data_IF_635666489968
#
_entry.id   IF_635666489968
#
_cell.length_a   1.000
_cell.length_b   1.000
_cell.length_c   1.000
_cell.angle_alpha   90.00
_cell.angle_beta   90.00
_cell.angle_gamma   90.00
#
_symmetry.space_group_name_H-M   'P 1'
#
loop_
_entity.id
_entity.type
_entity.pdbx_description
1 polymer ?
#
# COMPACT_ATOMS: atom_id res chain seq x y z
N UNK A 1 -29.44 -22.85 -4.02
CA UNK A 1 -29.67 -21.80 -5.23
C UNK A 1 -28.24 -22.11 -6.73
N UNK A 2 -28.62 -22.44 -7.50
CA UNK A 2 -27.79 -22.60 -8.60
C UNK A 2 -27.31 -21.29 -9.24
N UNK A 3 -26.44 -20.69 -8.35
CA UNK A 3 -25.73 -19.45 -8.81
C UNK A 3 -25.05 -19.78 -10.63
N UNK A 4 -25.71 -19.26 -11.62
CA UNK A 4 -25.48 -18.97 -12.97
C UNK A 4 -24.32 -17.87 -12.96
N UNK A 5 -23.12 -18.53 -13.42
CA UNK A 5 -21.51 -18.30 -13.48
C UNK A 5 -22.26 -16.87 -14.99
N UNK A 6 -21.72 -15.71 -14.04
CA UNK A 6 -22.22 -14.58 -15.02
C UNK A 6 -20.68 -14.29 -15.89
N UNK A 7 -21.02 -13.73 -17.03
CA UNK A 7 -20.27 -13.22 -17.83
C UNK A 7 -18.61 -12.27 -16.86
N UNK A 8 -19.18 -11.39 -16.37
CA UNK A 8 -18.93 -10.89 -15.25
C UNK A 8 -17.95 -11.22 -14.34
N UNK A 9 -18.59 -12.62 -13.61
CA UNK A 9 -17.75 -13.12 -12.90
C UNK A 9 -16.60 -13.90 -13.32
N UNK A 10 -16.83 -14.71 -14.50
CA UNK A 10 -15.45 -15.21 -15.11
C UNK A 10 -14.46 -13.82 -15.73
N UNK A 11 -14.74 -12.89 -16.02
CA UNK A 11 -14.13 -11.79 -16.62
C UNK A 11 -13.24 -11.50 -15.35
N UNK A 12 -13.73 -11.15 -14.34
CA UNK A 12 -13.16 -10.79 -12.81
C UNK A 12 -12.42 -11.55 -12.40
N UNK A 13 -13.17 -12.68 -12.22
CA UNK A 13 -11.75 -13.98 -11.72
C UNK A 13 -10.65 -14.01 -12.78
N UNK A 14 -11.03 -13.98 -14.31
CA UNK A 14 -9.94 -13.99 -15.33
C UNK A 14 -8.96 -12.69 -15.15
N UNK A 15 -9.10 -11.48 -14.78
CA UNK A 15 -8.66 -10.11 -14.53
C UNK A 15 -7.87 -10.65 -13.03
N UNK A 16 -8.46 -11.06 -11.93
CA UNK A 16 -7.56 -11.61 -10.85
C UNK A 16 -6.52 -12.33 -10.99
N UNK A 17 -7.10 -13.50 -12.33
CA UNK A 17 -5.65 -14.26 -12.61
C UNK A 17 -4.30 -13.99 -13.20
N UNK A 18 -5.10 -12.86 -13.99
CA UNK A 18 -4.05 -12.66 -14.93
C UNK A 18 -2.91 -11.83 -14.06
N UNK A 19 -3.69 -10.50 -13.08
CA UNK A 19 -3.03 -9.53 -12.37
C UNK A 19 -2.09 -10.41 -11.42
N UNK A 20 -2.54 -11.55 -10.91
CA UNK A 20 -1.62 -12.22 -10.12
C UNK A 20 -0.57 -13.13 -10.64
N UNK A 21 -0.62 -13.68 -11.70
CA UNK A 21 0.05 -14.65 -12.49
C UNK A 21 1.28 -13.13 -13.44
N UNK A 22 1.08 -12.00 -13.51
CA UNK A 22 1.74 -11.11 -13.90
C UNK A 22 2.52 -10.68 -12.56
N UNK A 23 2.25 -10.56 -11.43
CA UNK A 23 2.85 -9.85 -10.95
C UNK A 23 3.97 -11.23 -9.93
N UNK A 24 3.39 -12.80 -9.81
CA UNK A 24 4.00 -13.75 -9.39
C UNK A 24 4.80 -14.46 -10.28
N UNK A 25 4.48 -14.12 -11.75
CA UNK A 25 5.45 -15.22 -12.67
C UNK A 25 7.18 -14.64 -12.28
N UNK A 26 7.23 -12.77 -12.37
CA UNK A 26 9.02 -12.90 -12.10
C UNK A 26 9.48 -13.20 -10.73
N UNK A 27 8.48 -13.58 -9.59
CA UNK A 27 9.14 -13.52 -8.56
C UNK A 27 9.31 -15.50 -8.82
N UNK A 28 8.49 -15.71 -8.78
CA UNK A 28 8.63 -17.52 -8.64
C UNK A 28 8.55 -18.40 -9.58
N UNK A 29 8.75 -17.93 -10.69
CA UNK A 29 8.67 -18.51 -12.00
C UNK A 29 7.22 -18.93 -12.60
N UNK A 30 7.50 -19.54 -14.21
CA UNK A 30 6.05 -19.76 -14.67
C UNK A 30 5.11 -20.43 -14.06
N UNK A 31 5.81 -21.77 -14.24
CA UNK A 31 4.81 -22.55 -13.84
C UNK A 31 3.93 -22.33 -12.28
N UNK A 32 4.86 -22.09 -10.96
CA UNK A 32 4.42 -22.05 -10.27
C UNK A 32 3.32 -20.77 -9.95
N UNK A 33 3.71 -19.56 -10.84
CA UNK A 33 2.84 -18.60 -10.86
C UNK A 33 1.62 -18.72 -11.43
N UNK A 34 1.52 -19.73 -12.74
CA UNK A 34 0.41 -20.20 -13.50
C UNK A 34 -0.40 -20.86 -12.52
N UNK A 35 0.24 -21.84 -11.87
CA UNK A 35 -1.01 -22.36 -10.70
C UNK A 35 -1.32 -21.48 -9.82
N UNK A 36 -0.55 -20.99 -9.57
CA UNK A 36 -1.14 -19.76 -7.72
C UNK A 36 -2.29 -18.80 -8.79
N UNK A 37 -2.07 -18.34 -9.63
CA UNK A 37 -3.24 -17.48 -9.83
C UNK A 37 -4.87 -18.32 -10.45
N UNK A 38 -4.03 -19.45 -10.99
CA UNK A 38 -5.64 -19.91 -11.74
C UNK A 38 -6.13 -20.56 -10.19
N UNK A 39 -5.38 -21.22 -8.84
CA UNK A 39 -6.33 -21.05 -7.55
C UNK A 39 -6.55 -20.26 -7.48
N UNK A 40 -6.38 -19.02 -7.50
CA UNK A 40 -6.89 -17.68 -7.10
C UNK A 40 -7.92 -17.62 -7.90
N UNK A 41 -7.54 -17.48 -9.18
CA UNK A 41 -9.24 -17.40 -10.03
C UNK A 41 -10.44 -18.24 -9.67
N UNK A 42 -10.04 -19.28 -9.39
CA UNK A 42 -11.27 -20.43 -9.12
C UNK A 42 -11.58 -20.21 -7.65
N UNK A 43 -11.01 -19.66 -6.58
CA UNK A 43 -11.19 -19.35 -5.25
C UNK A 43 -12.13 -17.89 -5.86
N UNK A 44 -11.70 -16.94 -6.50
CA UNK A 44 -12.45 -15.75 -6.55
C UNK A 44 -13.91 -16.06 -7.38
N UNK A 45 -13.81 -17.23 -8.39
CA UNK A 45 -15.31 -17.03 -9.25
C UNK A 45 -16.12 -17.79 -8.18
N UNK A 46 -15.63 -18.19 -7.08
CA UNK A 46 -16.80 -19.11 -6.04
C UNK A 46 -17.18 -18.52 -5.07
N UNK A 47 -15.86 -17.38 -4.50
CA UNK A 47 -16.00 -16.76 -2.91
C UNK A 47 -16.26 -15.44 -3.07
N UNK A 48 -15.90 -14.57 -4.15
CA UNK A 48 -15.39 -13.59 -4.08
C UNK A 48 -16.75 -12.57 -5.10
N UNK A 49 -17.83 -11.83 -3.85
CA UNK A 49 -18.67 -10.77 -4.79
C UNK A 49 -18.03 -10.09 -6.12
N UNK A 50 -19.51 -10.15 -6.79
CA UNK A 50 -19.23 -9.79 -7.90
C UNK A 50 -18.72 -8.21 -8.29
N UNK A 51 -18.88 -7.43 -7.09
CA UNK A 51 -18.33 -6.06 -7.09
C UNK A 51 -17.05 -5.84 -7.16
N UNK A 52 -16.67 -6.82 -6.07
CA UNK A 52 -15.57 -7.14 -5.85
C UNK A 52 -14.49 -7.53 -7.55
N UNK A 53 -14.94 -9.03 -8.09
CA UNK A 53 -14.30 -9.09 -9.38
C UNK A 53 -14.72 -8.00 -10.06
N UNK A 54 -15.24 -7.22 -10.26
CA UNK A 54 -15.44 -5.59 -11.19
C UNK A 54 -14.28 -4.85 -10.89
N UNK A 55 -13.97 -4.65 -9.60
CA UNK A 55 -12.89 -3.89 -9.12
C UNK A 55 -11.36 -4.67 -9.80
N UNK A 56 -11.69 -5.83 -9.52
CA UNK A 56 -10.20 -6.66 -10.19
C UNK A 56 -10.27 -6.44 -11.59
N UNK A 57 -11.16 -6.43 -12.69
CA UNK A 57 -11.28 -6.71 -13.97
C UNK A 57 -10.71 -4.78 -14.26
N UNK A 58 -11.22 -3.48 -13.24
CA UNK A 58 -10.06 -2.47 -13.93
C UNK A 58 -9.34 -1.79 -13.20
N UNK A 59 -8.78 -2.95 -12.64
CA UNK A 59 -7.66 -2.94 -11.60
C UNK A 59 -6.40 -2.87 -13.15
N UNK A 60 -6.61 -3.93 -13.93
CA UNK A 60 -5.94 -3.92 -14.89
C UNK A 60 -5.44 -2.78 -15.84
N UNK A 61 -6.69 -2.38 -16.35
CA UNK A 61 -6.23 -1.06 -17.34
C UNK A 61 -5.41 0.20 -16.76
N UNK A 62 -6.19 -0.03 -15.18
CA UNK A 62 -5.54 1.25 -14.44
C UNK A 62 -4.17 0.80 -13.74
N UNK A 63 -3.61 -0.60 -14.01
CA UNK A 63 -2.04 -0.38 -13.95
C UNK A 63 -1.75 -0.08 -14.87
N UNK A 64 -2.17 -0.65 -16.32
CA UNK A 64 -1.50 -0.17 -18.12
C UNK A 64 -1.38 1.28 -18.05
N UNK A 65 -2.45 2.04 -17.65
CA UNK A 65 -2.95 3.68 -17.60
C UNK A 65 -1.15 3.90 -16.46
N UNK A 66 -1.22 3.29 -15.32
CA UNK A 66 0.10 4.09 -14.17
C UNK A 66 1.20 3.89 -14.91
N UNK A 67 1.38 2.71 -15.58
CA UNK A 67 2.81 2.34 -16.05
C UNK A 67 2.86 3.37 -17.24
N UNK A 68 2.27 3.03 -17.92
CA UNK A 68 1.73 4.66 -19.41
C UNK A 68 2.95 5.99 -18.74
N UNK A 69 2.05 6.39 -17.76
CA UNK A 69 1.98 7.60 -17.59
C UNK A 69 3.45 7.84 -16.94
N UNK A 70 4.28 6.79 -16.03
CA UNK A 70 4.87 6.76 -15.48
C UNK A 70 6.35 6.58 -16.22
N UNK A 71 6.03 6.11 -17.62
CA UNK A 71 6.72 6.09 -18.38
C UNK A 71 7.00 7.26 -19.77
N UNK A 72 6.29 8.02 -19.98
CA UNK A 72 5.83 9.37 -20.18
C UNK A 72 6.28 10.67 -19.32
N UNK A 73 6.35 10.16 -17.75
CA UNK A 73 6.83 11.48 -17.44
C UNK A 73 8.36 11.31 -17.11
N UNK A 74 8.71 10.15 -17.17
CA UNK A 74 10.31 9.65 -16.88
C UNK A 74 11.15 10.07 -18.19
N UNK A 75 10.34 9.43 -19.77
CA UNK A 75 10.61 10.25 -20.69
C UNK A 75 10.43 11.86 -21.03
N UNK A 76 9.90 12.59 -20.46
CA UNK A 76 9.72 13.92 -20.83
C UNK A 76 10.94 14.91 -19.77
N UNK A 77 11.34 14.21 -19.01
CA UNK A 77 12.46 14.63 -17.77
C UNK A 77 13.52 14.70 -18.65
N UNK A 78 14.38 15.77 -18.80
CA UNK A 78 15.63 15.95 -19.82
C UNK A 78 16.76 14.73 -19.01
N UNK A 79 18.04 14.38 -19.60
CA UNK A 79 18.91 13.69 -19.40
C UNK A 79 18.73 12.14 -19.41
N UNK A 80 20.13 11.48 -19.58
CA UNK A 80 20.27 10.15 -19.26
C UNK A 80 20.13 9.19 -18.60
N UNK A 81 19.69 8.23 -18.21
CA UNK A 81 20.82 7.13 -16.99
C UNK A 81 22.12 7.30 -17.18
N UNK A 82 22.67 7.41 -18.36
CA UNK A 82 24.04 7.61 -18.75
C UNK A 82 25.18 8.60 -18.20
N UNK A 83 24.06 10.05 -18.16
CA UNK A 83 24.92 11.05 -18.44
C UNK A 83 25.21 11.30 -17.07
N UNK A 84 25.32 10.82 -15.64
CA UNK A 84 26.03 10.96 -14.60
C UNK A 84 27.59 10.84 -14.55
N UNK A 85 28.19 9.61 -15.71
CA UNK A 85 29.24 9.08 -15.59
C UNK A 85 30.17 9.79 -16.32
N UNK A 86 31.15 10.63 -15.54
CA UNK A 86 31.87 11.85 -15.80
C UNK A 86 32.86 11.46 -16.97
N UNK A 87 33.35 10.48 -18.33
CA UNK A 87 33.89 10.61 -19.13
C UNK A 87 32.90 9.63 -20.00
N UNK A 88 31.81 9.53 -20.32
CA UNK A 88 31.31 8.66 -20.83
C UNK A 88 30.88 9.51 -22.34
N UNK A 89 31.69 8.95 -23.22
CA UNK A 89 31.67 9.92 -24.80
C UNK A 89 29.97 9.80 -25.23
N UNK A 90 29.68 10.39 -26.49
CA UNK A 90 28.09 10.81 -26.70
C UNK A 90 28.14 8.69 -27.40
N UNK A 91 28.94 8.79 -28.32
CA UNK A 91 28.98 7.24 -28.61
C UNK A 91 28.61 6.04 -27.64
N UNK A 92 29.42 6.27 -26.61
CA UNK A 92 29.15 5.12 -25.44
C UNK A 92 27.79 5.13 -25.06
N UNK A 93 27.15 5.98 -25.00
CA UNK A 93 26.00 6.44 -24.17
C UNK A 93 24.73 6.04 -25.47
N UNK A 94 24.80 6.21 -26.06
CA UNK A 94 23.95 5.81 -27.24
C UNK A 94 24.29 4.26 -27.44
N UNK A 95 25.23 3.63 -27.40
CA UNK A 95 25.49 1.78 -27.44
C UNK A 95 24.79 1.46 -25.88
N UNK A 96 25.07 2.18 -25.28
CA UNK A 96 24.42 1.57 -24.02
C UNK A 96 22.74 1.65 -24.21
N UNK A 97 22.45 3.04 -24.34
CA UNK A 97 20.73 3.30 -24.67
C UNK A 97 20.12 1.90 -25.33
N UNK A 98 20.48 1.84 -26.65
CA UNK A 98 20.47 0.42 -27.38
C UNK A 98 20.19 -0.53 -26.78
N UNK A 99 21.42 -1.00 -25.93
CA UNK A 99 21.69 -2.39 -25.42
C UNK A 99 21.10 -2.21 -24.31
N UNK A 100 20.73 -1.67 -23.75
CA UNK A 100 18.93 -1.43 -22.82
C UNK A 100 17.71 -1.34 -23.36
N UNK A 101 18.28 -1.18 -24.58
CA UNK A 101 16.61 -0.88 -25.43
C UNK A 101 15.81 0.61 -24.98
N UNK A 102 16.25 1.23 -25.07
CA UNK A 102 16.22 2.67 -24.15
C UNK A 102 16.04 3.49 -25.61
N UNK A 103 14.67 4.09 -26.21
CA UNK A 103 14.46 5.09 -27.37
C UNK A 103 15.11 6.38 -27.16
N UNK A 104 14.68 7.00 -28.23
CA UNK A 104 15.07 8.61 -27.99
C UNK A 104 13.94 8.96 -27.19
N UNK A 105 14.35 10.30 -26.23
CA UNK A 105 13.30 11.18 -25.50
C UNK A 105 12.06 11.71 -26.27
N UNK A 106 11.42 11.53 -25.36
CA UNK A 106 9.70 12.35 -26.05
C UNK A 106 9.14 11.16 -25.93
N UNK A 107 7.38 11.83 -26.34
CA UNK A 107 6.35 11.08 -26.12
C UNK A 107 6.30 9.75 -26.99
N UNK A 108 6.86 9.55 -28.27
CA UNK A 108 7.02 8.53 -29.55
C UNK A 108 8.11 7.23 -28.69
N UNK A 109 9.17 8.05 -28.09
CA UNK A 109 10.29 7.04 -27.29
C UNK A 109 9.40 6.23 -26.40
N UNK A 110 9.06 7.34 -25.38
CA UNK A 110 7.55 6.73 -24.54
C UNK A 110 6.98 5.48 -24.70
N UNK A 111 6.27 5.69 -26.15
CA UNK A 111 5.29 4.70 -26.33
C UNK A 111 5.84 3.72 -27.09
N UNK A 112 7.09 3.53 -27.40
CA UNK A 112 7.78 2.88 -27.81
C UNK A 112 8.19 2.05 -26.83
N UNK A 113 9.31 2.28 -25.72
CA UNK A 113 9.75 1.85 -24.67
C UNK A 113 8.60 1.01 -23.73
N UNK A 114 7.30 1.57 -23.63
CA UNK A 114 6.29 1.22 -22.61
C UNK A 114 5.77 -0.01 -23.56
N UNK A 115 5.63 -0.27 -24.88
CA UNK A 115 5.12 -1.32 -25.90
C UNK A 115 6.59 -2.59 -25.47
N UNK A 116 7.82 -2.32 -26.01
CA UNK A 116 8.79 -3.43 -25.23
C UNK A 116 8.53 -3.83 -23.87
N UNK A 117 8.70 -3.19 -23.16
CA UNK A 117 7.95 -3.22 -21.59
C UNK A 117 6.76 -4.12 -21.37
N UNK A 118 6.04 -3.52 -21.79
CA UNK A 118 4.76 -4.83 -21.66
C UNK A 118 5.02 -6.05 -22.26
N UNK A 119 5.81 -5.90 -23.51
CA UNK A 119 5.88 -7.07 -23.90
C UNK A 119 7.02 -8.13 -23.55
N UNK A 120 8.01 -7.76 -22.68
CA UNK A 120 9.03 -8.54 -21.65
C UNK A 120 8.11 -8.98 -20.65
N UNK A 121 7.61 -7.88 -19.93
CA UNK A 121 6.43 -8.30 -18.50
C UNK A 121 5.71 -9.69 -18.78
N UNK A 122 5.34 -9.52 -20.09
CA UNK A 122 3.85 -10.88 -20.48
C UNK A 122 4.49 -12.05 -20.67
N UNK A 123 5.57 -11.42 -22.07
CA UNK A 123 5.69 -12.62 -22.80
C UNK A 123 7.33 -13.46 -22.11
N UNK A 124 8.25 -12.29 -21.47
CA UNK A 124 9.14 -13.41 -20.72
C UNK A 124 9.18 -13.06 -19.54
N UNK A 125 8.09 -12.56 -18.96
CA UNK A 125 8.33 -12.97 -17.29
C UNK A 125 9.44 -11.86 -16.73
N UNK A 126 10.18 -11.07 -17.09
CA UNK A 126 11.02 -10.31 -16.65
C UNK A 126 10.71 -8.70 -16.45
N UNK A 127 10.80 -8.35 -14.99
CA UNK A 127 11.16 -6.54 -15.04
C UNK A 127 11.69 -6.22 -15.45
N UNK A 128 12.52 -6.65 -16.26
CA UNK A 128 13.90 -5.91 -17.33
C UNK A 128 15.18 -6.06 -16.05
N UNK A 129 16.43 -5.32 -16.78
CA UNK A 129 18.06 -5.55 -16.12
C UNK A 129 17.26 -4.00 -15.17
N UNK A 130 18.78 -4.06 -14.47
CA UNK A 130 19.12 -3.07 -13.45
C UNK A 130 20.09 -2.11 -13.88
N UNK A 131 19.81 -1.36 -14.60
CA UNK A 131 20.74 -0.13 -15.02
C UNK A 131 22.22 0.38 -14.47
N UNK A 132 21.29 0.76 -13.12
CA UNK A 132 22.60 0.88 -12.28
C UNK A 132 23.45 0.38 -11.23
N UNK A 133 22.95 -1.41 -11.57
CA UNK A 133 23.47 -2.35 -10.55
C UNK A 133 24.17 -3.14 -11.94
N UNK A 134 24.47 -3.22 -12.35
CA UNK A 134 25.33 -4.16 -13.57
C UNK A 134 25.23 -5.36 -12.91
N UNK A 135 24.55 -6.61 -14.23
CA UNK A 135 24.51 -7.87 -13.79
C UNK A 135 23.33 -8.46 -13.04
N UNK A 136 22.77 -7.24 -12.78
CA UNK A 136 21.10 -8.17 -11.99
C UNK A 136 19.80 -7.61 -12.54
N UNK A 137 19.07 -8.51 -12.13
CA UNK A 137 17.79 -8.17 -12.59
C UNK A 137 16.47 -7.25 -11.57
N UNK A 138 15.56 -6.10 -12.06
CA UNK A 138 14.95 -5.80 -11.56
C UNK A 138 14.57 -6.74 -10.19
N UNK A 139 14.04 -7.88 -10.39
CA UNK A 139 13.56 -8.79 -9.64
C UNK A 139 14.54 -9.28 -8.61
N UNK A 140 15.74 -9.23 -8.79
CA UNK A 140 17.23 -9.88 -7.84
C UNK A 140 17.29 -8.61 -6.32
N UNK A 141 16.37 -7.38 -7.11
CA UNK A 141 16.93 -6.36 -6.15
C UNK A 141 15.24 -5.50 -5.38
N UNK A 142 14.28 -6.29 -6.20
CA UNK A 142 13.05 -5.96 -5.18
C UNK A 142 12.51 -6.63 -4.68
N UNK A 143 12.77 -8.38 -4.84
CA UNK A 143 12.17 -9.19 -3.86
C UNK A 143 12.96 -9.68 -2.79
N UNK A 144 14.16 -9.37 -2.52
CA UNK A 144 14.56 -8.91 -0.89
C UNK A 144 13.75 -7.88 -0.01
N UNK A 145 13.59 -7.08 -0.95
CA UNK A 145 13.11 -5.37 -0.22
C UNK A 145 11.79 -5.63 -0.15
N UNK A 146 10.89 -6.52 -0.76
CA UNK A 146 9.63 -6.99 -0.82
C UNK A 146 9.05 -6.73 0.80
N UNK A 147 10.01 -7.98 1.66
CA UNK A 147 9.41 -8.28 3.05
C UNK A 147 9.66 -7.36 3.79
N UNK A 148 10.60 -6.73 3.48
CA UNK A 148 11.28 -5.36 4.73
C UNK A 148 9.86 -4.28 4.64
N UNK A 149 9.45 -3.82 3.78
CA UNK A 149 8.65 -2.60 3.09
C UNK A 149 6.61 -3.19 3.63
N UNK A 150 6.79 -4.72 3.55
CA UNK A 150 5.36 -5.09 3.83
C UNK A 150 5.44 -5.38 5.56
N UNK A 151 6.53 -5.54 5.57
CA UNK A 151 6.54 -5.80 7.66
C UNK A 151 6.16 -4.43 8.25
N UNK A 152 7.23 -3.25 7.56
CA UNK A 152 6.71 -1.81 8.30
C UNK A 152 5.43 -1.73 7.75
N UNK A 153 5.10 -1.50 6.44
CA UNK A 153 4.02 -1.19 6.35
C UNK A 153 2.78 -1.69 7.25
N UNK A 154 3.02 -3.31 7.32
CA UNK A 154 2.10 -3.68 7.90
C UNK A 154 1.59 -3.84 9.29
N UNK A 155 3.09 -3.05 10.41
CA UNK A 155 3.34 -2.86 11.28
C UNK A 155 3.05 -1.61 11.71
N UNK A 156 2.84 -0.40 10.67
CA UNK A 156 2.57 1.26 10.60
C UNK A 156 0.82 0.71 10.70
N UNK A 157 0.33 -0.39 10.01
CA UNK A 157 -1.34 -0.78 10.02
C UNK A 157 -1.86 -0.85 11.08
N UNK A 158 -1.34 -1.83 11.74
CA UNK A 158 -1.45 -2.35 13.14
C UNK A 158 -1.88 -0.93 14.10
N UNK A 159 -0.06 -0.42 14.14
CA UNK A 159 -0.16 0.75 15.22
C UNK A 159 -1.32 2.17 14.63
N UNK A 160 -1.38 2.02 13.70
CA UNK A 160 -2.65 3.27 13.24
C UNK A 160 -3.96 2.80 13.64
N UNK A 161 -4.15 1.15 13.57
CA UNK A 161 -5.34 1.00 13.95
C UNK A 161 -6.07 0.89 15.42
N UNK A 162 -4.83 0.28 16.40
CA UNK A 162 -4.70 0.06 17.23
C UNK A 162 -4.97 1.10 18.49
N UNK A 163 -4.07 2.02 17.93
CA UNK A 163 -3.74 3.57 18.18
C UNK A 163 -5.30 4.54 18.54
N UNK A 164 -5.69 4.64 16.71
CA UNK A 164 -7.01 4.94 16.44
C UNK A 164 -8.26 4.51 16.95
N UNK A 165 -8.43 3.34 16.77
CA UNK A 165 -9.65 2.85 17.27
C UNK A 165 -9.43 3.16 19.18
N UNK A 166 -8.73 2.71 19.71
CA UNK A 166 -8.90 2.95 21.59
C UNK A 166 -8.77 4.25 21.81
N UNK A 167 -8.18 5.43 20.97
CA UNK A 167 -8.65 6.98 21.29
C UNK A 167 -9.76 7.31 20.47
N UNK A 168 -10.12 7.11 19.44
CA UNK A 168 -11.33 7.65 18.68
C UNK A 168 -12.85 6.65 19.79
N UNK A 169 -12.91 5.46 20.23
CA UNK A 169 -13.75 5.08 20.94
C UNK A 169 -14.19 5.45 22.03
N UNK A 170 -12.71 5.76 22.92
CA UNK A 170 -12.69 6.67 23.99
C UNK A 170 -13.00 8.00 24.09
N UNK A 171 -13.04 8.92 22.72
CA UNK A 171 -13.50 9.88 22.68
C UNK A 171 -14.73 10.12 22.68
N UNK A 172 -15.07 9.06 21.80
CA UNK A 172 -16.90 8.81 21.10
C UNK A 172 -17.51 8.54 22.44
N UNK A 173 -17.01 7.75 23.59
CA UNK A 173 -17.80 7.32 24.77
C UNK A 173 -18.06 8.66 25.43
N UNK A 174 -17.25 9.24 25.69
CA UNK A 174 -16.82 10.51 26.63
C UNK A 174 -17.06 11.51 26.04
N UNK A 175 -18.02 12.37 25.25
CA UNK A 175 -17.66 13.22 24.36
C UNK A 175 -18.32 14.80 24.80
N UNK A 176 -17.01 15.90 24.16
CA UNK A 176 -16.79 16.85 25.20
C UNK A 176 -16.26 16.90 26.45
N UNK A 177 -15.29 15.85 26.81
CA UNK A 177 -14.52 16.01 28.06
C UNK A 177 -13.08 16.35 27.46
N UNK A 178 -12.06 16.34 28.17
CA UNK A 178 -10.19 16.31 28.16
C UNK A 178 -9.95 15.16 27.32
N UNK A 179 -10.71 14.07 27.46
CA UNK A 179 -10.17 13.10 26.75
C UNK A 179 -10.52 13.24 25.31
N UNK A 180 -11.54 13.50 25.05
CA UNK A 180 -12.14 13.95 23.82
C UNK A 180 -11.37 15.00 22.79
N UNK A 181 -11.34 15.83 23.70
CA UNK A 181 -10.43 17.54 23.21
C UNK A 181 -8.61 16.62 22.83
N UNK A 182 -8.48 16.10 24.43
CA UNK A 182 -6.61 15.68 23.70
C UNK A 182 -6.57 14.79 22.28
N UNK A 183 -7.61 13.26 22.14
CA UNK A 183 -7.84 12.84 21.14
C UNK A 183 -8.06 13.77 20.31
N UNK A 184 -8.59 14.87 19.70
CA UNK A 184 -8.92 15.07 18.59
C UNK A 184 -7.95 16.21 18.42
N UNK A 185 -7.34 16.97 19.58
CA UNK A 185 -5.55 17.83 19.17
C UNK A 185 -4.91 16.96 18.70
N UNK A 186 -4.85 15.61 19.14
CA UNK A 186 -3.74 14.70 18.76
C UNK A 186 -4.33 14.17 17.55
N UNK A 187 -5.44 13.95 16.88
CA UNK A 187 -5.42 14.05 15.51
C UNK A 187 -5.11 14.88 14.49
N UNK A 188 -5.28 16.65 14.50
CA UNK A 188 -5.20 17.51 14.26
C UNK A 188 -4.01 17.50 13.84
N UNK A 189 -3.08 17.47 14.66
CA UNK A 189 -1.30 17.30 15.08
C UNK A 189 -0.53 16.38 13.60
N UNK A 190 -1.60 14.95 14.25
CA UNK A 190 -0.90 13.87 13.33
C UNK A 190 -1.44 13.73 11.52
N UNK A 191 -2.94 14.65 11.25
CA UNK A 191 -3.09 15.27 9.79
C UNK A 191 -2.52 16.44 9.06
N UNK A 192 -2.09 17.15 10.08
CA UNK A 192 -1.64 18.19 9.70
C UNK A 192 0.53 18.06 9.22
N UNK A 193 0.70 17.43 9.78
CA UNK A 193 2.39 16.99 9.32
C UNK A 193 2.48 15.85 8.43
N UNK A 194 3.21 16.26 7.50
CA UNK A 194 4.21 14.60 6.78
C UNK A 194 4.55 13.80 7.29
N UNK A 195 4.31 12.71 7.08
CA UNK A 195 4.96 11.09 7.79
C UNK A 195 6.25 11.47 7.84
N UNK A 196 7.39 11.71 6.88
CA UNK A 196 8.52 11.88 7.19
C UNK A 196 9.08 13.39 7.87
N UNK A 197 8.04 14.17 8.11
CA UNK A 197 8.82 14.98 9.64
C UNK A 197 7.92 14.23 10.63
N UNK A 198 7.05 13.83 10.64
CA UNK A 198 7.15 13.21 12.13
C UNK A 198 8.16 12.37 12.08
N UNK A 199 8.92 11.40 11.50
CA UNK A 199 9.91 10.38 11.39
C UNK A 199 11.22 11.20 11.74
N UNK A 200 11.71 12.36 11.13
CA UNK A 200 12.86 13.40 11.28
C UNK A 200 12.53 14.06 12.57
N UNK A 201 11.59 14.19 13.46
CA UNK A 201 11.67 14.73 14.48
C UNK A 201 11.48 13.46 15.55
N UNK A 202 10.56 12.46 15.55
CA UNK A 202 10.58 11.07 16.40
C UNK A 202 12.07 10.93 16.22
N UNK A 203 13.44 10.34 15.02
CA UNK A 203 14.81 10.64 15.03
C UNK A 203 15.71 11.84 16.15
N UNK A 204 15.58 12.49 16.01
CA UNK A 204 16.12 13.75 17.01
C UNK A 204 15.56 13.95 18.04
N UNK A 205 14.64 13.36 18.82
CA UNK A 205 13.95 13.55 20.20
C UNK A 205 14.98 11.90 20.56
N UNK A 206 14.04 11.00 20.04
CA UNK A 206 14.29 9.49 20.43
C UNK A 206 15.62 8.72 19.93
N UNK A 207 16.36 9.04 19.22
CA UNK A 207 17.36 7.86 18.19
C UNK A 207 18.95 8.86 18.56
N UNK A 208 18.99 10.58 18.34
CA UNK A 208 20.06 11.38 18.40
C UNK A 208 19.69 12.21 19.87
N UNK A 209 18.92 12.67 20.40
CA UNK A 209 18.60 13.29 21.22
C UNK A 209 19.31 12.55 22.75
N UNK A 210 20.10 12.89 23.38
CA UNK A 210 20.75 12.83 24.83
C UNK A 210 19.39 12.64 25.98
N UNK A 211 19.47 12.42 26.63
CA UNK A 211 19.33 11.27 27.19
C UNK A 211 18.90 10.05 26.58
N UNK A 212 17.97 10.42 25.56
CA UNK A 212 16.64 9.97 25.16
C UNK A 212 17.14 8.77 24.07
N UNK A 213 18.28 8.59 23.21
CA UNK A 213 18.77 7.49 22.68
C UNK A 213 18.47 6.18 22.80
N UNK A 214 17.55 5.79 23.16
CA UNK A 214 16.40 4.71 23.42
C UNK A 214 16.09 3.64 21.90
N UNK A 215 16.90 4.46 20.60
CA UNK A 215 16.35 3.48 19.39
C UNK A 215 17.41 4.18 18.25
N UNK A 216 17.63 2.75 17.32
CA UNK A 216 18.51 3.02 16.50
C UNK A 216 18.21 4.70 15.20
N UNK A 217 19.46 5.07 14.72
CA UNK A 217 19.12 5.81 14.09
C UNK A 217 18.22 5.58 12.94
N UNK A 218 18.74 4.51 12.26
CA UNK A 218 19.22 3.99 10.60
C UNK A 218 18.79 2.34 10.91
N UNK A 219 18.64 1.94 9.59
CA UNK A 219 19.31 0.79 9.24
C UNK A 219 18.15 -0.11 9.58
N UNK A 220 18.37 -1.40 9.46
CA UNK A 220 17.28 -2.69 9.12
C UNK A 220 17.71 -3.43 10.59
N UNK A 221 17.67 -4.36 11.16
CA UNK A 221 18.06 -5.97 11.51
C UNK A 221 17.50 -6.37 13.18
N UNK A 222 16.77 -5.33 13.80
CA UNK A 222 16.58 -5.22 14.90
C UNK A 222 15.11 -4.53 15.16
N UNK A 223 13.99 -5.00 16.18
CA UNK A 223 12.65 -4.60 16.55
C UNK A 223 13.25 -2.93 16.83
N UNK A 224 14.10 -2.83 17.16
CA UNK A 224 14.21 -1.17 17.64
C UNK A 224 14.21 -0.35 16.25
N UNK A 225 14.75 -0.82 15.02
CA UNK A 225 14.73 -0.29 13.79
C UNK A 225 13.31 0.20 12.99
N UNK A 226 12.09 -0.83 13.81
CA UNK A 226 10.89 -0.57 12.96
C UNK A 226 10.03 0.42 13.31
N UNK A 227 10.06 0.39 14.93
CA UNK A 227 9.75 1.52 16.19
C UNK A 227 9.51 2.68 15.43
N UNK A 228 10.72 3.61 15.27
CA UNK A 228 10.11 4.91 14.61
C UNK A 228 9.67 5.16 13.64
N UNK A 229 9.93 4.41 12.16
CA UNK A 229 9.39 4.63 11.03
C UNK A 229 8.09 3.91 11.10
N UNK A 230 7.47 3.09 12.19
CA UNK A 230 6.20 2.31 12.05
C UNK A 230 5.00 3.55 12.36
N UNK A 231 6.02 4.27 13.45
CA UNK A 231 5.11 5.28 14.25
C UNK A 231 4.86 6.43 13.45
N UNK A 232 6.07 7.17 13.04
CA UNK A 232 6.03 8.17 12.11
C UNK A 232 4.98 7.77 10.75
N UNK A 233 5.17 6.85 9.94
CA UNK A 233 3.87 5.98 8.87
C UNK A 233 2.44 6.26 9.61
N UNK A 234 2.22 5.45 10.75
CA UNK A 234 0.97 5.62 11.29
C UNK A 234 0.64 6.19 11.79
N UNK A 235 1.30 7.63 11.79
CA UNK A 235 0.37 8.87 12.72
C UNK A 235 -1.07 9.62 12.29
N UNK A 236 -0.69 9.69 10.99
CA UNK A 236 -2.07 10.28 10.20
C UNK A 236 -2.93 9.54 10.27
N UNK A 237 -2.72 8.10 9.52
CA UNK A 237 -3.84 7.34 9.55
C UNK A 237 -4.66 6.99 11.32
N UNK A 238 -3.60 6.86 11.93
CA UNK A 238 -4.48 7.08 13.49
C UNK A 238 -5.19 7.78 13.62
N UNK A 239 -4.67 9.31 13.66
CA UNK A 239 -5.47 10.80 13.40
C UNK A 239 -6.51 10.12 12.86
N UNK A 240 -6.69 10.06 11.83
CA UNK A 240 -8.25 9.61 11.25
C UNK A 240 -9.07 9.13 11.37
N UNK A 241 -8.57 7.37 11.67
CA UNK A 241 -9.35 6.50 12.14
C UNK A 241 -9.86 6.78 13.50
N UNK A 242 -8.88 7.60 14.29
CA UNK A 242 -9.68 8.43 15.69
C UNK A 242 -10.82 8.56 15.54
N UNK A 243 -10.59 9.64 14.12
CA UNK A 243 -12.02 10.75 14.33
C UNK A 243 -12.97 9.83 13.90
N UNK A 244 -12.86 8.90 12.73
CA UNK A 244 -13.86 8.08 12.63
C UNK A 244 -14.53 7.13 13.34
N UNK A 245 -13.62 6.75 14.31
CA UNK A 245 -14.43 5.71 15.47
C UNK A 245 -15.02 6.75 16.27
N UNK A 246 -14.73 8.04 16.39
CA UNK A 246 -15.58 8.45 17.26
C UNK A 246 -16.20 8.75 16.78
N UNK A 247 -16.64 9.46 15.90
CA UNK A 247 -18.04 9.88 15.11
C UNK A 247 -18.68 8.54 15.14
N UNK A 248 -18.33 7.42 14.75
CA UNK A 248 -19.24 6.06 14.36
C UNK A 248 -19.81 5.62 16.15
N UNK A 249 -18.88 5.98 17.06
CA UNK A 249 -19.12 5.68 18.39
C UNK A 249 -20.34 6.47 19.00
N UNK A 250 -19.84 7.83 18.82
CA UNK A 250 -21.30 8.85 19.34
C UNK A 250 -22.66 8.68 18.44
N UNK A 251 -22.52 7.92 16.87
CA UNK A 251 -23.51 8.07 16.70
C UNK A 251 -24.57 6.30 16.71
N UNK A 252 -23.90 5.48 16.76
CA UNK A 252 -24.28 4.59 17.31
C UNK A 252 -24.53 4.22 18.80
N UNK A 253 -23.97 4.91 20.05
CA UNK A 253 -24.35 4.96 20.72
C UNK A 253 -25.81 5.61 21.13
N UNK A 254 -26.43 6.50 20.13
CA UNK A 254 -27.46 7.26 20.47
C UNK A 254 -29.11 6.46 19.49
N UNK A 255 -28.76 5.12 19.07
CA UNK A 255 -29.62 4.38 18.58
C UNK A 255 -30.10 3.96 19.05
N UNK A 256 -31.62 3.26 18.77
CA UNK A 256 -33.07 2.95 19.79
C UNK A 256 -32.31 1.29 20.20
N UNK A 257 -30.92 1.20 19.70
CA UNK A 257 -31.26 -0.86 20.33
C UNK A 257 -30.03 -0.77 21.37
N UNK A 258 -29.46 0.35 22.02
CA UNK A 258 -28.13 0.67 22.53
C UNK A 258 -29.03 1.35 23.83
N UNK A 259 -30.22 1.63 23.52
CA UNK A 259 -31.23 2.05 24.46
C UNK A 259 -32.08 1.33 24.91
N UNK A 260 -32.40 0.02 24.05
CA UNK A 260 -33.31 -0.90 24.59
C UNK A 260 -31.70 -2.08 25.47
N UNK A 261 -31.08 -2.05 25.23
CA UNK A 261 -29.71 -3.14 25.62
C UNK A 261 -29.74 -1.98 27.26
N UNK A 262 -29.20 -0.83 27.17
CA UNK A 262 -29.19 -0.23 28.76
C UNK A 262 -30.66 -0.44 29.71
N UNK A 263 -31.90 -0.60 28.99
CA UNK A 263 -33.19 -0.51 29.64
C UNK A 263 -33.42 -2.09 30.08
N UNK A 264 -32.87 -3.23 29.38
CA UNK A 264 -32.37 -4.44 30.02
C UNK A 264 -31.47 -4.78 31.35
N UNK A 265 -31.26 -3.72 31.66
CA UNK A 265 -29.85 -4.10 32.81
C UNK A 265 -29.00 -4.21 32.35
N UNK A 266 -28.15 -4.50 31.10
CA UNK A 266 -26.58 -4.52 30.88
C UNK A 266 -26.20 -3.14 31.46
N UNK A 267 -24.41 -4.20 31.67
CA UNK A 267 -23.22 -3.59 31.89
C UNK A 267 -22.84 -2.54 31.09
N UNK A 268 -22.62 -1.43 31.09
CA UNK A 268 -21.97 -0.40 30.02
C UNK A 268 -21.17 -0.77 29.25
N UNK A 269 -19.99 -1.98 29.95
CA UNK A 269 -19.42 -2.66 28.93
C UNK A 269 -19.31 -3.54 28.01
N UNK A 270 -20.89 -4.23 28.38
CA UNK A 270 -21.39 -5.06 27.84
C UNK A 270 -22.16 -4.69 26.45
N UNK A 271 -22.65 -3.56 26.72
CA UNK A 271 -23.32 -2.69 25.96
C UNK A 271 -22.27 -1.86 24.65
N UNK A 272 -21.08 -1.56 25.16
CA UNK A 272 -20.42 -0.84 24.31
C UNK A 272 -19.64 -2.02 23.20
N UNK A 273 -18.98 -2.99 24.26
CA UNK A 273 -18.32 -4.03 23.12
C UNK A 273 -18.95 -5.17 22.77
N UNK A 274 -20.18 -5.37 23.03
CA UNK A 274 -21.59 -6.57 22.43
C UNK A 274 -22.37 -5.85 21.16
N UNK A 275 -22.88 -4.20 21.86
CA UNK A 275 -23.78 -3.77 21.16
C UNK A 275 -23.00 -2.75 19.72
N UNK A 276 -22.10 -1.45 20.48
CA UNK A 276 -22.29 -0.62 19.89
C UNK A 276 -20.53 -0.86 19.21
N UNK A 277 -19.70 -1.13 19.63
CA UNK A 277 -18.53 -1.45 18.76
C UNK A 277 -18.15 -1.72 17.16
N UNK A 278 -19.58 -2.81 17.15
CA UNK A 278 -19.57 -3.76 15.72
C UNK A 278 -20.39 -2.57 14.99
N UNK A 279 -21.09 -1.57 15.37
CA UNK A 279 -21.64 -0.53 14.42
C UNK A 279 -20.45 0.24 14.68
N UNK A 280 -19.51 0.67 14.98
CA UNK A 280 -19.01 2.02 15.44
C UNK A 280 -17.54 1.79 14.42
N UNK A 281 -17.60 1.01 14.07
CA UNK A 281 -15.94 0.38 14.07
C UNK A 281 -16.31 0.12 12.12
N UNK A 282 -17.22 0.07 11.38
CA UNK A 282 -17.53 -0.24 10.11
C UNK A 282 -16.77 0.87 9.14
N UNK A 283 -17.28 2.20 9.23
CA UNK A 283 -16.69 3.40 9.07
C UNK A 283 -15.33 3.21 8.71
N UNK A 284 -14.41 2.68 9.98
CA UNK A 284 -12.83 2.30 10.26
C UNK A 284 -12.53 1.38 8.87
N UNK A 285 -13.24 -0.03 9.02
CA UNK A 285 -12.83 -0.74 8.23
C UNK A 285 -12.71 -0.43 6.96
N UNK A 286 -13.97 0.26 6.57
CA UNK A 286 -13.92 0.56 4.97
C UNK A 286 -12.64 1.49 4.68
N UNK A 287 -12.56 2.31 5.85
CA UNK A 287 -11.13 3.38 5.60
C UNK A 287 -9.41 2.12 5.61
N UNK A 288 -9.65 1.24 5.80
CA UNK A 288 -8.29 0.39 6.29
C UNK A 288 -7.89 0.04 4.78
N UNK A 289 -8.24 -0.10 3.37
CA UNK A 289 -8.07 0.01 2.26
C UNK A 289 -7.09 0.87 1.75
N UNK A 290 -7.91 2.26 1.87
CA UNK A 290 -7.24 3.37 1.40
C UNK A 290 -6.24 3.44 2.52
N UNK A 291 -6.46 3.24 3.88
CA UNK A 291 -5.07 3.33 4.99
C UNK A 291 -4.04 3.05 4.62
N UNK A 292 -4.10 1.34 4.14
CA UNK A 292 -3.05 0.66 3.99
C UNK A 292 -2.52 1.04 2.15
N UNK A 293 -3.39 1.25 1.31
CA UNK A 293 -2.71 1.83 0.62
C UNK A 293 -1.74 3.38 0.63
N UNK A 294 -2.13 4.27 1.27
CA UNK A 294 -1.04 5.45 1.67
C UNK A 294 0.00 5.20 2.33
N UNK A 295 0.15 4.19 3.24
CA UNK A 295 0.88 3.89 4.00
C UNK A 295 2.23 3.06 3.05
N UNK A 296 1.82 2.35 2.30
CA UNK A 296 2.25 2.17 1.68
C UNK A 296 3.36 2.83 0.28
N UNK A 297 2.56 3.88 0.01
CA UNK A 297 2.85 5.00 -1.01
C UNK A 297 3.81 5.79 -0.16
N UNK A 298 3.67 6.14 1.37
CA UNK A 298 4.07 6.80 2.18
C UNK A 298 5.43 6.43 2.77
N UNK A 299 5.75 5.27 2.78
CA UNK A 299 6.57 4.14 3.17
C UNK A 299 8.28 5.08 2.02
N UNK A 300 7.77 5.36 0.76
CA UNK A 300 9.02 5.15 0.13
C UNK A 300 9.91 6.87 0.65
N UNK A 301 9.41 7.26 1.23
CA UNK A 301 10.33 8.68 1.77
C UNK A 301 10.81 8.21 3.26
N UNK A 302 10.03 7.81 3.81
CA UNK A 302 10.67 7.38 5.76
C UNK A 302 11.40 6.13 5.31
N UNK A 303 10.95 5.14 4.56
CA UNK A 303 11.95 4.43 3.86
C UNK A 303 13.63 4.88 3.83
N UNK A 304 13.43 5.68 3.01
CA UNK A 304 14.90 6.78 2.70
C UNK A 304 15.33 7.52 3.99
N UNK A 305 14.54 8.29 4.23
CA UNK A 305 14.64 8.80 6.05
C UNK A 305 15.75 7.92 7.10
N UNK A 306 15.08 6.55 7.10
CA UNK A 306 15.65 5.81 8.01
C UNK A 306 16.32 4.97 7.39
N UNK A 307 17.16 5.21 6.50
CA UNK A 307 18.24 4.02 5.60
C UNK A 307 17.68 2.36 5.80
N UNK A 308 15.96 2.42 5.72
CA UNK A 308 16.05 0.59 5.64
C UNK A 308 15.62 0.52 3.71
N UNK A 309 16.16 -0.81 4.04
CA UNK A 309 16.65 -1.28 2.46
C UNK A 309 15.21 -1.69 1.92
N UNK A 310 14.26 -1.07 2.21
CA UNK A 310 12.96 -1.56 0.75
C UNK A 310 12.65 -0.94 -0.40
N UNK A 311 11.80 -1.38 -0.86
CA UNK A 311 10.93 -0.95 -2.01
C UNK A 311 11.11 0.05 -2.41
N UNK A 312 10.53 1.29 -1.50
CA UNK A 312 10.73 2.62 -1.16
C UNK A 312 11.98 3.64 -2.11
N UNK A 313 12.86 2.97 -0.56
CA UNK A 313 14.63 3.34 -1.58
C UNK A 313 15.04 2.86 -2.51
N UNK A 314 14.46 1.84 -3.30
CA UNK A 314 14.88 1.49 -4.63
C UNK A 314 14.22 2.36 -5.42
N UNK A 315 12.69 2.75 -5.28
CA UNK A 315 11.97 3.65 -5.80
C UNK A 315 12.74 4.99 -5.85
N UNK A 316 12.95 5.63 -4.73
CA UNK A 316 13.38 6.87 -5.11
C UNK A 316 14.80 7.17 -5.54
N UNK A 317 15.66 6.44 -5.40
CA UNK A 317 17.52 5.52 -6.03
C UNK A 317 16.85 5.80 -7.45
N UNK A 318 15.87 4.06 -8.06
CA UNK A 318 15.60 4.84 -9.45
C UNK A 318 15.34 6.30 -10.33
N UNK A 319 14.24 6.58 -9.23
CA UNK A 319 14.03 7.90 -10.18
C UNK A 319 14.90 8.95 -10.09
N UNK A 320 15.96 9.13 -9.00
CA UNK A 320 16.92 9.93 -9.20
C UNK A 320 18.08 9.41 -9.71
N UNK A 321 18.31 8.35 -10.50
CA UNK A 321 19.68 7.45 -10.85
C UNK A 321 18.65 6.93 -12.36
N UNK A 322 17.60 7.63 -12.26
CA UNK A 322 16.58 7.51 -13.87
C UNK A 322 16.65 5.58 -14.33
N UNK A 323 17.17 5.12 -13.35
CA UNK A 323 16.80 3.33 -14.02
C UNK A 323 14.92 3.22 -13.58
N UNK A 324 15.14 3.29 -15.33
CA UNK A 324 13.38 3.22 -15.95
C UNK A 324 12.87 1.95 -15.16
N UNK A 325 13.64 0.74 -15.14
CA UNK A 325 12.93 -0.62 -15.31
C UNK A 325 13.02 -0.45 -13.03
N UNK A 326 13.54 -0.18 -12.51
CA UNK A 326 13.56 -0.52 -11.15
C UNK A 326 12.54 0.63 -10.84
N UNK A 327 12.52 1.45 -11.36
CA UNK A 327 11.04 2.62 -11.29
C UNK A 327 9.96 1.65 -11.45
N UNK A 328 9.69 1.22 -12.93
CA UNK A 328 8.27 0.26 -13.44
C UNK A 328 8.34 -1.04 -12.49
N UNK A 329 9.21 -1.52 -12.17
CA UNK A 329 9.73 -2.77 -11.01
C UNK A 329 8.74 -2.58 -9.59
N UNK A 330 9.02 -1.22 -9.18
CA UNK A 330 8.64 -0.70 -7.76
C UNK A 330 7.21 -0.55 -8.20
N UNK A 331 6.83 0.25 -8.69
CA UNK A 331 5.52 0.61 -9.34
C UNK A 331 4.57 -0.53 -9.57
N UNK A 332 4.95 -1.43 -10.27
CA UNK A 332 4.64 -2.59 -10.08
C UNK A 332 4.27 -3.51 -8.77
N UNK A 333 5.13 -3.31 -7.91
CA UNK A 333 5.11 -3.87 -6.74
C UNK A 333 4.00 -3.23 -5.51
N UNK A 334 4.10 -2.40 -6.21
CA UNK A 334 3.06 -1.01 -5.16
C UNK A 334 2.03 -1.18 -5.96
N UNK A 335 1.50 -1.33 -6.41
CA UNK A 335 0.48 -1.64 -7.43
C UNK A 335 -0.33 -2.93 -6.81
N UNK A 336 0.30 -3.93 -6.36
CA UNK A 336 -0.03 -5.18 -6.49
C UNK A 336 -0.39 -5.32 -4.96
N UNK A 337 0.50 -4.78 -4.71
CA UNK A 337 0.52 -4.44 -2.52
C UNK A 337 -0.78 -3.52 -1.98
N UNK A 338 -1.23 -2.36 -2.93
CA UNK A 338 -1.86 -1.64 -2.98
C UNK A 338 -3.73 -2.74 -3.26
N UNK A 339 -3.26 -3.35 -4.17
CA UNK A 339 -4.65 -4.08 -4.37
C UNK A 339 -4.49 -5.33 -3.58
N UNK A 340 -3.53 -6.01 -3.05
CA UNK A 340 -3.62 -6.94 -2.35
C UNK A 340 -4.35 -6.55 -0.97
N UNK A 341 -4.00 -5.41 -0.39
CA UNK A 341 -4.55 -5.00 1.03
C UNK A 341 -6.27 -4.51 0.63
N UNK A 342 -6.13 -3.61 -0.60
CA UNK A 342 -7.74 -3.59 -0.30
C UNK A 342 -8.83 -4.66 -1.17
N UNK A 343 -8.35 -5.83 -1.54
CA UNK A 343 -8.98 -6.91 -1.44
C UNK A 343 -9.15 -7.86 -0.13
N UNK A 344 -8.32 -7.44 0.55
CA UNK A 344 -8.38 -8.09 1.96
C UNK A 344 -9.09 -7.54 2.61
N UNK A 345 -9.40 -6.02 2.86
CA UNK A 345 -10.30 -5.54 3.05
C UNK A 345 -11.81 -5.10 2.71
N UNK A 346 -12.21 -5.59 1.13
CA UNK A 346 -13.40 -5.65 0.76
C UNK A 346 -13.83 -7.17 0.86
N UNK A 347 -12.99 -7.94 0.92
CA UNK A 347 -13.57 -9.50 1.52
C UNK A 347 -14.15 -9.81 3.37
N UNK A 348 -13.26 -8.56 3.65
CA UNK A 348 -13.66 -8.37 5.20
C UNK A 348 -15.06 -7.91 5.65
N UNK A 349 -15.65 -6.85 5.21
CA UNK A 349 -16.56 -5.59 4.88
C UNK A 349 -17.83 -7.06 5.32
N UNK A 350 -18.19 -7.46 4.22
CA UNK A 350 -19.23 -8.64 4.59
C UNK A 350 -19.31 -9.38 6.04
N UNK A 351 -18.05 -9.40 6.71
CA UNK A 351 -18.11 -10.13 7.51
C UNK A 351 -18.82 -9.27 9.01
N UNK A 352 -18.50 -8.32 8.96
CA UNK A 352 -18.71 -7.20 9.44
C UNK A 352 -19.91 -6.63 9.63
N UNK A 353 -20.28 -6.35 8.46
CA UNK A 353 -21.67 -5.41 8.11
C UNK A 353 -22.93 -6.60 7.26
N UNK A 354 -23.53 -7.25 7.94
CA UNK A 354 -24.75 -8.06 7.55
C UNK A 354 -25.47 -7.97 6.53
N UNK A 355 -25.73 -6.55 5.99
CA UNK A 355 -26.40 -5.68 5.26
C UNK A 355 -25.70 -5.73 3.62
N UNK A 356 -24.43 -5.84 3.87
CA UNK A 356 -23.41 -6.35 2.47
C UNK A 356 -23.67 -7.63 1.98
N UNK A 357 -24.21 -8.52 2.41
CA UNK A 357 -24.35 -9.77 2.06
C UNK A 357 -25.13 -9.68 1.27
N UNK A 358 -26.58 -9.41 1.15
CA UNK A 358 -27.29 -9.10 0.42
C UNK A 358 -27.82 -8.42 -1.31
N UNK A 359 -26.33 -7.86 -1.24
CA UNK A 359 -26.11 -7.13 -2.38
C UNK A 359 -24.86 -7.85 -3.38
N UNK A 360 -24.55 -8.64 -2.87
CA UNK A 360 -23.02 -9.19 -3.17
C UNK A 360 -23.61 -10.16 -4.54
#
# INVERSE_FOLDING_TARGET
MSGRVTPVRILGSLAASFVAWLVLRPLVGEGVAAILALGLGALALRYVPRAVLLRMLWTVPLFGLLLFVTVQLMFHVPGSPFASEKNTTEEVRKQQEELYGIPQKGFVGGCKFFGRYVHHLVADGTMGPCIKVQGRSVTDVLLPALPISFSLGLMALLLATGAGLTLGVRAGLRPNTLTDYGSMGFAILGVSLPSFVIGAMLMVVFALGKPWSWFPVAGWGSFGHIVLPAVALAMPYAAYIARLARSGTIEVMNQDFVRTARAKGLPEREVVMKHALRGAIVPVVSFLGPAAAGIVAGSFVVETLFGIPGIGRWFVNGAVNRDYYVVLGTVILECALVTAFNLIVDLAMPLLDPRLRGKA
#
